data_IF_881164396712
#
_entry.id   IF_881164396712
#
_cell.length_a   1.000
_cell.length_b   1.000
_cell.length_c   1.000
_cell.angle_alpha   90.00
_cell.angle_beta   90.00
_cell.angle_gamma   90.00
#
_symmetry.space_group_name_H-M   'P 1'
#
loop_
_entity.id
_entity.type
_entity.pdbx_description
1 polymer ?
#
# COMPACT_ATOMS: atom_id res chain seq x y z
N UNK A 1 12.81 -22.98 37.04
CA UNK A 1 12.88 -23.45 35.60
C UNK A 1 11.58 -22.51 35.13
N UNK A 2 10.75 -21.57 35.73
CA UNK A 2 9.93 -21.07 34.94
C UNK A 2 9.91 -19.79 34.39
N UNK A 3 11.44 -19.13 34.10
CA UNK A 3 11.28 -18.09 33.73
C UNK A 3 11.56 -17.73 32.20
N UNK A 4 11.42 -18.68 31.35
CA UNK A 4 12.15 -18.43 29.54
C UNK A 4 10.67 -19.27 28.97
N UNK A 5 9.42 -19.27 29.81
CA UNK A 5 8.06 -19.02 28.62
C UNK A 5 7.70 -17.98 29.35
N UNK A 6 8.15 -16.89 29.19
CA UNK A 6 7.17 -15.86 29.55
C UNK A 6 7.67 -14.43 28.39
N UNK A 7 8.86 -15.02 28.27
CA UNK A 7 9.38 -14.23 27.15
C UNK A 7 8.84 -14.11 25.72
N UNK A 8 8.51 -15.48 25.38
CA UNK A 8 8.08 -16.34 24.44
C UNK A 8 6.87 -15.17 23.66
N UNK A 9 5.52 -15.49 25.20
CA UNK A 9 4.77 -15.31 25.17
C UNK A 9 4.18 -13.15 25.00
N UNK A 10 5.30 -13.09 25.67
CA UNK A 10 5.20 -11.54 25.49
C UNK A 10 5.29 -10.89 24.00
N UNK A 11 6.65 -11.29 23.58
CA UNK A 11 6.74 -11.29 21.97
C UNK A 11 5.88 -11.63 21.00
N UNK A 12 4.85 -12.51 20.77
CA UNK A 12 3.79 -12.86 20.17
C UNK A 12 2.69 -11.67 20.51
N UNK A 13 2.30 -11.35 21.86
CA UNK A 13 1.25 -10.14 22.31
C UNK A 13 2.02 -8.82 21.81
N UNK A 14 3.12 -8.69 21.89
CA UNK A 14 3.76 -7.46 21.52
C UNK A 14 3.91 -7.22 19.86
N UNK A 15 4.04 -8.55 18.93
CA UNK A 15 3.31 -8.04 17.55
C UNK A 15 1.64 -8.80 17.12
N UNK A 16 1.27 -9.35 17.88
CA UNK A 16 -0.46 -9.11 17.76
C UNK A 16 -1.20 -8.33 17.87
N UNK A 17 -0.59 -7.25 19.05
CA UNK A 17 -0.85 -5.87 19.75
C UNK A 17 -0.54 -4.79 17.96
N UNK A 18 0.93 -4.57 17.93
CA UNK A 18 1.46 -4.11 16.37
C UNK A 18 0.56 -4.37 15.31
N UNK A 19 -0.29 -5.68 14.80
CA UNK A 19 -0.41 -6.10 14.09
C UNK A 19 -2.28 -5.78 13.87
N UNK A 20 -2.47 -5.37 15.62
CA UNK A 20 -3.97 -5.03 15.48
C UNK A 20 -4.09 -3.71 15.63
N UNK A 21 -3.25 -2.64 15.87
CA UNK A 21 -3.33 -1.02 15.70
C UNK A 21 -2.86 -0.98 14.30
N UNK A 22 -2.37 -1.15 13.21
CA UNK A 22 -1.87 -1.39 12.20
C UNK A 22 -3.67 -1.63 11.57
N UNK A 23 -4.00 -2.49 11.79
CA UNK A 23 -5.64 -3.04 11.40
C UNK A 23 -6.56 -1.89 11.40
N UNK A 24 -6.22 -0.79 12.33
CA UNK A 24 -7.10 0.00 12.33
C UNK A 24 -6.78 1.46 12.01
N UNK A 25 -5.54 1.17 10.50
CA UNK A 25 -5.80 2.23 9.64
C UNK A 25 -6.90 2.25 8.76
N UNK A 26 -8.03 3.04 9.74
CA UNK A 26 -9.49 3.40 8.86
C UNK A 26 -8.76 3.62 7.39
N UNK A 27 -9.02 3.35 6.69
CA UNK A 27 -9.37 3.75 5.20
C UNK A 27 -10.50 5.06 5.49
N UNK A 28 -10.10 5.94 5.10
CA UNK A 28 -10.38 7.28 4.84
C UNK A 28 -11.11 7.35 3.61
N UNK A 29 -11.75 6.27 2.76
CA UNK A 29 -12.67 6.43 1.41
C UNK A 29 -13.35 7.78 1.40
N UNK A 30 -13.03 8.53 0.57
CA UNK A 30 -13.22 9.65 0.39
C UNK A 30 -14.80 9.40 -0.25
N UNK A 31 -15.76 9.60 0.61
CA UNK A 31 -17.01 9.58 -0.43
C UNK A 31 -17.68 10.70 -0.89
N UNK A 32 -17.80 10.60 -2.50
CA UNK A 32 -19.03 11.65 -2.96
C UNK A 32 -20.20 10.87 -2.59
N UNK A 33 -21.33 12.30 -2.51
CA UNK A 33 -22.28 12.02 -2.11
C UNK A 33 -23.61 13.11 -3.63
N UNK A 34 -24.42 12.22 -3.80
CA UNK A 34 -25.51 13.17 -4.59
C UNK A 34 -25.99 14.28 -4.17
N UNK A 35 -25.88 15.35 -4.57
CA UNK A 35 -26.15 16.74 -4.03
C UNK A 35 -27.43 17.37 -4.87
N UNK A 36 -28.22 16.80 -6.18
CA UNK A 36 -29.42 17.13 -6.07
C UNK A 36 -29.74 15.96 -7.32
N UNK A 37 -30.57 15.61 -7.65
CA UNK A 37 -31.78 15.48 -8.54
C UNK A 37 -33.06 15.85 -9.03
N UNK A 38 -32.71 16.63 -10.87
CA UNK A 38 -33.78 17.38 -10.94
C UNK A 38 -34.10 17.47 -12.32
N UNK A 39 -35.73 18.01 -12.81
CA UNK A 39 -36.26 17.34 -13.91
C UNK A 39 -35.49 19.28 -14.60
N UNK A 40 -34.96 18.64 -15.77
CA UNK A 40 -34.94 20.41 -16.64
C UNK A 40 -35.84 20.27 -17.60
N UNK A 41 -37.12 21.41 -17.06
CA UNK A 41 -38.62 21.38 -18.31
C UNK A 41 -37.89 21.77 -19.79
N UNK A 42 -36.94 22.78 -19.57
CA UNK A 42 -36.56 23.56 -21.02
C UNK A 42 -35.28 23.19 -22.04
N UNK A 43 -35.22 21.92 -21.04
CA UNK A 43 -34.08 21.19 -21.93
C UNK A 43 -34.35 20.08 -23.12
N UNK A 44 -34.46 20.79 -23.68
CA UNK A 44 -34.82 19.67 -25.15
C UNK A 44 -33.56 18.84 -25.37
N UNK A 45 -32.84 18.23 -25.16
CA UNK A 45 -31.83 17.50 -25.16
C UNK A 45 -32.12 15.85 -25.73
N UNK A 46 -32.77 16.11 -24.59
CA UNK A 46 -33.36 14.12 -24.85
C UNK A 46 -34.18 14.24 -25.96
N UNK A 47 -35.28 15.46 -26.46
CA UNK A 47 -36.36 15.11 -27.86
C UNK A 47 -35.29 15.46 -29.14
N UNK A 48 -34.43 16.21 -28.67
CA UNK A 48 -33.96 16.37 -30.31
C UNK A 48 -32.60 15.51 -30.63
N UNK A 49 -31.94 14.45 -29.33
CA UNK A 49 -31.44 13.79 -29.62
C UNK A 49 -31.54 12.64 -29.30
N UNK A 50 -33.00 11.89 -29.91
CA UNK A 50 -33.94 10.53 -29.59
C UNK A 50 -33.12 9.47 -29.73
N UNK A 51 -33.02 8.96 -29.03
CA UNK A 51 -32.25 7.66 -28.53
C UNK A 51 -33.88 6.61 -27.81
N UNK A 52 -33.43 5.18 -29.19
CA UNK A 52 -34.96 4.46 -28.04
C UNK A 52 -33.79 3.33 -27.49
N UNK A 53 -34.67 3.07 -26.68
CA UNK A 53 -34.22 1.75 -26.06
C UNK A 53 -34.97 0.05 -26.62
N UNK A 54 -34.68 -1.16 -26.58
CA UNK A 54 -34.83 -2.33 -27.61
C UNK A 54 -36.59 -2.91 -27.85
N UNK A 55 -37.27 -1.78 -26.76
CA UNK A 55 -38.27 -1.75 -27.22
C UNK A 55 -39.27 -0.58 -28.06
N UNK A 56 -38.53 0.13 -28.73
CA UNK A 56 -38.34 1.10 -29.93
C UNK A 56 -39.53 2.56 -28.96
N UNK A 57 -39.17 2.18 -27.81
CA UNK A 57 -39.30 3.14 -26.87
C UNK A 57 -38.28 4.82 -26.70
N UNK A 58 -38.97 5.89 -26.42
CA UNK A 58 -37.77 6.76 -26.57
C UNK A 58 -37.73 7.16 -25.14
N UNK A 59 -36.15 7.15 -24.68
CA UNK A 59 -34.94 6.98 -23.48
C UNK A 59 -35.63 8.15 -22.98
N UNK A 60 -35.20 8.00 -21.32
CA UNK A 60 -34.99 10.10 -20.45
C UNK A 60 -33.00 10.07 -20.67
N UNK A 61 -32.98 11.20 -20.72
CA UNK A 61 -32.00 11.57 -20.61
C UNK A 61 -31.60 11.98 -19.07
N UNK A 62 -30.57 11.58 -18.61
CA UNK A 62 -29.68 11.89 -17.34
C UNK A 62 -28.25 12.70 -18.14
N UNK A 63 -28.52 14.08 -17.73
CA UNK A 63 -27.22 14.93 -17.26
C UNK A 63 -26.48 14.70 -15.90
N UNK A 64 -24.88 14.06 -15.82
CA UNK A 64 -24.60 13.98 -14.85
C UNK A 64 -22.72 15.54 -14.81
N UNK A 65 -23.03 16.05 -14.34
CA UNK A 65 -21.94 16.74 -13.98
C UNK A 65 -20.86 16.23 -12.93
N UNK A 66 -20.24 15.48 -13.69
CA UNK A 66 -19.05 14.19 -13.76
C UNK A 66 -17.86 13.93 -14.69
N UNK A 67 -16.50 13.92 -13.69
CA UNK A 67 -15.38 13.34 -14.40
C UNK A 67 -15.78 12.16 -15.37
N UNK A 68 -15.38 11.51 -16.41
CA UNK A 68 -15.13 10.55 -17.25
C UNK A 68 -14.99 9.61 -16.78
N UNK A 69 -14.21 9.35 -15.39
CA UNK A 69 -14.29 8.02 -14.79
C UNK A 69 -15.10 7.49 -13.91
N UNK A 70 -16.34 8.01 -13.84
CA UNK A 70 -17.52 8.03 -13.17
C UNK A 70 -18.41 6.17 -13.62
N UNK A 71 -18.54 5.48 -13.52
CA UNK A 71 -19.65 4.09 -13.67
C UNK A 71 -20.72 4.38 -13.55
N UNK A 72 -21.88 4.17 -14.11
CA UNK A 72 -23.20 4.26 -13.79
C UNK A 72 -24.02 2.74 -14.29
N UNK A 73 -24.87 2.54 -13.75
CA UNK A 73 -25.96 1.33 -13.94
C UNK A 73 -27.17 1.63 -13.41
N UNK A 74 -28.14 1.21 -14.06
CA UNK A 74 -29.53 1.27 -13.60
C UNK A 74 -30.24 -0.45 -13.45
N UNK A 75 -31.07 -1.09 -13.22
CA UNK A 75 -31.96 -2.52 -13.16
C UNK A 75 -32.33 -2.63 -14.65
N UNK A 76 -32.73 -2.04 -15.04
CA UNK A 76 -33.05 -1.18 -16.67
C UNK A 76 -32.26 -1.10 -17.74
N UNK A 77 -30.85 -1.13 -16.90
CA UNK A 77 -29.63 -0.57 -17.94
C UNK A 77 -29.73 0.67 -18.66
N UNK A 78 -28.59 0.96 -19.29
CA UNK A 78 -28.42 2.15 -20.09
C UNK A 78 -28.19 1.82 -21.27
N UNK A 79 -28.62 2.92 -22.22
CA UNK A 79 -29.45 2.08 -23.57
C UNK A 79 -27.52 3.09 -24.55
N UNK A 80 -27.35 3.85 -23.94
CA UNK A 80 -26.28 4.72 -24.52
C UNK A 80 -25.71 5.78 -23.44
N UNK A 81 -24.30 5.84 -23.57
CA UNK A 81 -23.37 6.87 -22.44
C UNK A 81 -22.68 7.99 -23.49
N UNK A 82 -22.71 9.12 -23.49
CA UNK A 82 -22.34 10.29 -24.14
C UNK A 82 -21.14 10.55 -23.43
N UNK A 83 -20.30 11.20 -23.49
CA UNK A 83 -19.05 11.49 -22.50
C UNK A 83 -19.02 13.06 -23.03
N UNK A 84 -19.33 13.70 -22.76
CA UNK A 84 -19.17 15.81 -22.86
C UNK A 84 -17.74 16.19 -22.09
N UNK A 85 -17.97 17.36 -22.38
CA UNK A 85 -17.19 18.34 -21.73
C UNK A 85 -17.88 18.50 -20.67
N UNK A 86 -17.41 18.19 -19.15
CA UNK A 86 -17.44 18.48 -18.01
C UNK A 86 -18.80 17.63 -17.46
N UNK A 87 -19.91 16.68 -18.74
CA UNK A 87 -21.19 16.11 -18.03
C UNK A 87 -21.05 14.94 -19.00
N UNK A 88 -21.77 14.08 -18.19
CA UNK A 88 -21.81 12.96 -18.83
C UNK A 88 -23.27 12.53 -18.99
N UNK A 89 -23.52 12.37 -20.84
CA UNK A 89 -25.33 12.22 -20.80
C UNK A 89 -25.43 10.54 -20.48
N UNK A 90 -26.63 10.29 -19.96
CA UNK A 90 -26.68 8.84 -19.30
C UNK A 90 -28.54 8.52 -20.80
N UNK A 91 -28.49 8.23 -21.76
CA UNK A 91 -29.61 8.00 -22.03
C UNK A 91 -30.15 6.35 -21.53
N UNK A 92 -31.18 6.77 -20.78
CA UNK A 92 -31.83 5.62 -20.03
C UNK A 92 -33.39 5.07 -20.12
N UNK A 93 -34.03 3.54 -20.19
CA UNK A 93 -35.19 3.47 -20.09
C UNK A 93 -36.09 4.26 -19.59
N UNK A 94 -37.44 4.37 -19.69
CA UNK A 94 -37.97 4.93 -19.45
C UNK A 94 -38.86 3.84 -18.49
N UNK A 95 -39.10 4.55 -17.21
CA UNK A 95 -39.81 3.81 -15.95
C UNK A 95 -38.37 3.68 -14.92
N UNK A 96 -37.53 3.92 -15.12
CA UNK A 96 -35.98 3.90 -14.59
C UNK A 96 -36.19 4.83 -13.30
N UNK A 97 -35.92 3.91 -12.03
CA UNK A 97 -36.48 4.38 -10.63
C UNK A 97 -35.30 4.60 -9.80
N UNK A 98 -33.95 3.71 -9.70
CA UNK A 98 -32.96 3.95 -9.48
C UNK A 98 -31.43 3.90 -10.41
N UNK A 99 -30.83 4.79 -9.71
CA UNK A 99 -29.37 4.42 -10.11
C UNK A 99 -28.39 4.61 -9.46
N UNK A 100 -27.28 3.20 -10.16
CA UNK A 100 -26.04 3.09 -9.10
C UNK A 100 -24.92 3.67 -9.68
N UNK A 101 -23.83 4.38 -8.88
CA UNK A 101 -22.69 5.50 -9.27
C UNK A 101 -21.64 4.72 -8.56
N UNK A 102 -20.58 5.19 -9.53
CA UNK A 102 -19.48 3.87 -9.41
C UNK A 102 -18.38 4.87 -9.41
N UNK A 103 -16.96 5.17 -8.69
CA UNK A 103 -16.54 5.98 -8.87
C UNK A 103 -15.20 5.05 -8.67
N UNK A 104 -13.44 5.12 -9.03
CA UNK A 104 -12.71 3.84 -8.73
C UNK A 104 -11.80 4.26 -7.88
N UNK A 105 -12.20 5.90 -6.80
CA UNK A 105 -11.53 5.99 -5.74
C UNK A 105 -11.96 6.49 -4.61
N UNK A 106 -13.38 6.84 -5.00
CA UNK A 106 -14.32 7.30 -4.19
C UNK A 106 -15.65 6.42 -3.44
N UNK A 107 -15.41 5.08 -4.17
CA UNK A 107 -16.58 4.07 -3.61
C UNK A 107 -17.71 4.06 -4.85
N UNK A 108 -18.77 3.68 -4.00
CA UNK A 108 -19.82 3.10 -4.85
C UNK A 108 -21.52 3.72 -4.17
N UNK A 109 -22.14 4.40 -4.69
CA UNK A 109 -23.56 4.52 -4.33
C UNK A 109 -24.34 3.84 -4.81
N UNK A 110 -25.00 2.34 -4.65
CA UNK A 110 -25.86 1.58 -4.47
C UNK A 110 -27.34 2.32 -4.60
N UNK A 111 -28.31 1.98 -5.89
CA UNK A 111 -29.29 1.75 -5.62
C UNK A 111 -30.35 3.37 -5.23
N UNK A 112 -29.55 4.49 -5.76
CA UNK A 112 -29.68 5.75 -5.51
C UNK A 112 -31.36 5.79 -5.80
N UNK A 113 -32.43 6.21 -5.66
CA UNK A 113 -33.93 6.45 -5.41
C UNK A 113 -34.03 7.80 -6.35
N UNK A 114 -34.29 7.88 -7.47
CA UNK A 114 -34.68 8.81 -8.43
C UNK A 114 -35.78 9.86 -8.09
N UNK A 115 -36.54 9.16 -7.31
CA UNK A 115 -37.67 9.86 -6.44
C UNK A 115 -39.23 9.29 -7.36
N UNK A 116 -38.93 9.80 -8.35
CA UNK A 116 -40.10 9.41 -9.50
C UNK A 116 -39.50 8.52 -10.65
N UNK A 117 -40.37 7.83 -10.94
CA UNK A 117 -39.97 7.15 -12.44
C UNK A 117 -39.99 8.15 -13.66
N UNK A 118 -38.77 7.83 -14.45
CA UNK A 118 -38.52 8.53 -15.87
C UNK A 118 -39.39 8.68 -16.29
N UNK A 119 -39.42 9.66 -17.06
CA UNK A 119 -40.71 10.09 -18.52
C UNK A 119 -39.66 9.72 -19.62
N UNK A 120 -40.19 9.31 -20.85
CA UNK A 120 -39.42 9.67 -22.06
C UNK A 120 -39.39 10.58 -22.54
N UNK A 121 -38.14 11.30 -22.98
CA UNK A 121 -37.70 12.67 -23.96
C UNK A 121 -37.60 13.23 -22.75
N UNK A 122 -37.28 13.30 -21.60
CA UNK A 122 -37.00 13.94 -20.92
C UNK A 122 -35.53 14.05 -20.57
N UNK A 123 -35.20 15.63 -20.05
CA UNK A 123 -33.99 15.31 -19.12
C UNK A 123 -34.14 16.39 -17.84
N UNK A 124 -33.24 15.47 -17.60
CA UNK A 124 -32.69 15.70 -15.85
C UNK A 124 -31.21 15.66 -15.74
N UNK A 125 -30.97 16.48 -14.61
CA UNK A 125 -29.87 16.93 -14.21
C UNK A 125 -29.17 15.84 -12.84
N UNK A 126 -27.86 15.47 -12.89
CA UNK A 126 -27.58 14.93 -11.58
C UNK A 126 -26.28 15.78 -11.24
N UNK A 127 -26.27 16.49 -10.04
CA UNK A 127 -25.46 16.90 -9.42
C UNK A 127 -24.93 15.96 -8.31
N UNK A 128 -23.35 15.98 -8.03
CA UNK A 128 -22.97 15.43 -7.46
C UNK A 128 -22.01 16.17 -6.21
N UNK A 129 -21.76 15.72 -5.07
CA UNK A 129 -20.63 16.97 -4.49
C UNK A 129 -19.59 15.98 -4.56
N UNK A 130 -18.36 16.05 -5.18
CA UNK A 130 -17.07 15.48 -5.89
C UNK A 130 -16.54 15.70 -4.00
N UNK A 131 -15.62 14.94 -3.32
CA UNK A 131 -14.58 15.63 -2.74
C UNK A 131 -13.93 16.42 -2.94
N UNK A 132 -13.24 17.67 -2.26
CA UNK A 132 -12.25 18.62 -3.31
C UNK A 132 -11.16 17.56 -2.97
N UNK A 133 -10.92 17.82 -4.22
CA UNK A 133 -9.34 17.31 -4.75
C UNK A 133 -9.20 18.82 -4.55
N UNK A 134 -8.35 19.35 -3.86
CA UNK A 134 -7.30 19.99 -4.15
C UNK A 134 -6.87 20.63 -5.83
N UNK A 135 -7.41 20.84 -6.66
CA UNK A 135 -6.87 21.65 -7.82
C UNK A 135 -7.20 22.63 -8.28
N UNK A 136 -6.54 23.73 -8.00
CA UNK A 136 -6.53 24.83 -8.05
C UNK A 136 -7.70 25.36 -9.28
N UNK A 137 -8.70 25.84 -9.22
CA UNK A 137 -9.13 26.36 -10.08
C UNK A 137 -8.63 27.28 -11.05
N UNK A 138 -8.38 27.54 -12.37
CA UNK A 138 -7.97 28.03 -13.35
C UNK A 138 -9.36 28.82 -14.07
N UNK A 139 -8.84 30.16 -13.58
CA UNK A 139 -9.97 31.32 -14.44
C UNK A 139 -9.15 31.84 -15.78
N UNK A 140 -9.76 31.13 -16.55
CA UNK A 140 -9.73 31.30 -17.82
C UNK A 140 -10.54 31.85 -18.42
N UNK A 141 -10.50 33.06 -19.31
CA UNK A 141 -11.51 33.90 -19.89
C UNK A 141 -11.45 33.30 -21.18
N UNK A 142 -12.94 33.00 -21.67
CA UNK A 142 -12.98 32.47 -22.97
C UNK A 142 -13.06 33.43 -23.80
N UNK A 143 -11.98 33.12 -24.91
CA UNK A 143 -12.19 34.09 -26.55
C UNK A 143 -12.62 33.33 -27.23
N UNK A 144 -14.06 33.24 -27.78
CA UNK A 144 -14.24 32.24 -28.91
C UNK A 144 -13.22 32.48 -30.05
N UNK A 145 -12.44 31.58 -30.82
CA UNK A 145 -11.79 31.61 -32.08
C UNK A 145 -12.39 29.94 -32.63
N UNK A 146 -13.77 30.23 -33.70
CA UNK A 146 -13.60 29.11 -34.21
C UNK A 146 -12.95 28.79 -35.49
N UNK A 147 -12.18 27.57 -35.19
CA UNK A 147 -11.31 27.01 -36.24
C UNK A 147 -11.55 25.70 -36.23
N UNK A 148 -12.11 25.22 -37.31
CA UNK A 148 -12.33 23.90 -38.05
C UNK A 148 -10.94 23.40 -37.60
N UNK A 149 -10.15 22.46 -37.02
CA UNK A 149 -9.15 21.96 -37.71
C UNK A 149 -9.44 20.24 -37.23
N UNK A 150 -9.09 19.36 -37.80
CA UNK A 150 -8.81 18.17 -37.56
C UNK A 150 -8.20 18.00 -37.12
N UNK A 151 -8.75 17.19 -35.51
CA UNK A 151 -8.38 16.66 -34.56
C UNK A 151 -7.03 15.23 -34.77
N UNK A 152 -5.85 15.38 -35.01
CA UNK A 152 -4.96 14.59 -35.11
C UNK A 152 -5.01 13.79 -33.45
N UNK A 153 -5.44 12.73 -33.03
CA UNK A 153 -5.13 12.38 -31.27
C UNK A 153 -4.19 12.58 -30.90
N UNK A 154 -3.63 13.43 -30.26
CA UNK A 154 -2.11 13.23 -29.63
C UNK A 154 -2.46 12.73 -28.67
N UNK A 155 -1.68 10.97 -28.38
CA UNK A 155 -1.92 10.55 -27.33
C UNK A 155 -1.15 11.23 -26.16
N UNK A 156 -2.40 11.29 -25.33
CA UNK A 156 -2.04 12.03 -23.95
C UNK A 156 -0.89 11.39 -22.94
N UNK A 157 0.05 11.87 -23.59
CA UNK A 157 1.39 11.35 -22.35
C UNK A 157 0.87 11.60 -20.62
N UNK A 158 0.41 10.18 -20.16
CA UNK A 158 0.26 10.42 -19.10
C UNK A 158 1.40 10.72 -18.07
N UNK A 159 1.48 11.88 -17.00
CA UNK A 159 2.62 12.56 -16.53
C UNK A 159 3.42 11.77 -15.55
N UNK A 160 4.93 11.53 -15.74
CA UNK A 160 5.34 10.27 -15.29
C UNK A 160 5.81 10.74 -13.59
N UNK A 161 5.27 9.75 -12.71
CA UNK A 161 5.23 10.09 -11.74
C UNK A 161 6.67 10.92 -11.17
N UNK A 162 7.45 11.56 -9.84
CA UNK A 162 8.35 12.43 -9.98
C UNK A 162 9.20 10.66 -8.93
N UNK A 163 10.72 11.02 -9.36
CA UNK A 163 11.41 10.12 -9.08
C UNK A 163 11.61 10.84 -6.90
N UNK A 164 11.51 9.55 -6.39
CA UNK A 164 11.54 9.54 -4.49
C UNK A 164 12.63 8.62 -4.19
N UNK A 165 13.19 9.41 -2.98
CA UNK A 165 14.13 8.76 -2.92
C UNK A 165 13.82 8.79 -0.90
N UNK A 166 14.44 7.43 -1.04
CA UNK A 166 13.13 7.11 0.42
C UNK A 166 15.07 7.00 1.64
N UNK A 167 14.87 7.29 2.27
CA UNK A 167 16.00 6.97 3.42
C UNK A 167 15.38 7.10 5.02
N UNK A 168 15.82 5.44 5.69
CA UNK A 168 15.12 5.50 6.86
C UNK A 168 16.38 5.08 7.87
N UNK A 169 16.09 5.37 9.02
CA UNK A 169 17.25 4.76 10.03
C UNK A 169 15.67 3.19 10.63
N UNK A 170 16.38 1.82 10.88
CA UNK A 170 15.66 1.12 10.95
C UNK A 170 16.21 0.30 12.38
N UNK A 171 15.18 -0.44 13.12
CA UNK A 171 15.29 -1.28 14.12
C UNK A 171 14.64 -2.48 14.18
N UNK A 172 15.26 -3.78 13.92
CA UNK A 172 14.72 -5.06 13.99
C UNK A 172 14.77 -5.64 15.36
N UNK A 173 13.81 -6.50 15.89
CA UNK A 173 13.44 -6.92 17.02
C UNK A 173 13.67 -8.10 17.18
N UNK A 174 14.45 -9.09 17.49
CA UNK A 174 14.49 -10.45 17.46
C UNK A 174 14.95 -11.13 18.64
N UNK A 175 14.79 -11.83 19.50
CA UNK A 175 14.96 -12.48 20.61
C UNK A 175 16.03 -12.46 21.75
N UNK A 176 17.50 -12.15 21.24
CA UNK A 176 18.08 -11.78 22.09
C UNK A 176 18.72 -9.91 22.19
N UNK A 177 17.73 -9.36 21.47
CA UNK A 177 17.58 -7.60 21.59
C UNK A 177 17.79 -7.39 20.04
N UNK A 178 17.89 -6.51 20.03
CA UNK A 178 17.33 -4.97 18.73
C UNK A 178 19.18 -4.91 17.37
N UNK A 179 18.40 -5.11 16.04
CA UNK A 179 19.46 -4.88 15.54
C UNK A 179 19.47 -3.69 15.08
N UNK A 180 20.52 -2.86 14.35
CA UNK A 180 20.06 -1.35 14.05
C UNK A 180 20.45 -1.70 11.87
N UNK A 181 20.05 -0.60 11.86
CA UNK A 181 19.89 -0.80 10.22
C UNK A 181 19.64 0.65 9.70
N UNK A 182 20.40 0.95 8.36
CA UNK A 182 19.56 1.39 7.36
C UNK A 182 18.80 0.66 6.28
N UNK A 183 17.72 1.87 5.87
CA UNK A 183 17.19 1.10 4.73
C UNK A 183 17.39 2.58 3.98
N UNK A 184 17.96 2.07 2.33
CA UNK A 184 17.58 3.07 1.14
C UNK A 184 16.62 2.35 -0.11
N UNK A 185 16.05 3.67 -0.60
CA UNK A 185 15.16 2.96 -1.62
C UNK A 185 15.07 4.60 -2.94
N UNK A 186 14.97 3.81 -4.24
CA UNK A 186 14.18 5.29 -4.80
C UNK A 186 14.11 4.12 -5.85
N UNK A 187 12.48 5.08 -6.07
CA UNK A 187 11.35 4.63 -7.32
C UNK A 187 10.87 6.15 -7.70
N UNK A 188 9.95 5.54 -8.70
CA UNK A 188 8.74 6.12 -9.47
C UNK A 188 7.51 5.57 -9.02
N UNK A 189 7.20 5.00 -10.28
CA UNK A 189 6.14 4.00 -9.54
C UNK A 189 6.36 2.63 -8.71
N UNK A 190 7.16 2.09 -10.08
CA UNK A 190 8.09 0.88 -9.47
C UNK A 190 9.63 1.27 -9.04
N UNK A 191 10.46 0.59 -8.40
CA UNK A 191 12.07 1.03 -7.66
C UNK A 191 12.43 -0.01 -7.42
N UNK A 192 13.45 -0.32 -6.42
CA UNK A 192 14.41 -1.00 -5.98
C UNK A 192 14.65 -0.11 -4.34
N UNK A 193 14.80 -1.18 -3.51
CA UNK A 193 15.69 -0.67 -2.06
C UNK A 193 16.65 -1.66 -1.95
N UNK A 194 17.57 -1.38 -0.95
CA UNK A 194 18.67 -1.55 -0.22
C UNK A 194 18.07 -1.53 1.23
N UNK A 195 18.11 -3.02 2.11
CA UNK A 195 18.12 -2.62 3.51
C UNK A 195 19.56 -3.33 4.11
N UNK A 196 20.36 -2.94 5.05
CA UNK A 196 21.52 -3.51 5.73
C UNK A 196 21.15 -3.19 7.67
N UNK A 197 20.94 -3.76 8.13
CA UNK A 197 21.11 -3.68 9.73
C UNK A 197 22.31 -5.08 10.05
N UNK A 198 22.38 -4.79 11.28
CA UNK A 198 23.29 -5.69 12.71
C UNK A 198 23.28 -5.09 13.99
N UNK A 199 23.30 -6.18 14.99
CA UNK A 199 23.62 -5.65 16.32
C UNK A 199 25.02 -5.33 16.62
N UNK A 200 25.36 -5.01 15.92
CA UNK A 200 27.33 -4.52 15.97
C UNK A 200 27.79 -5.42 17.07
N UNK A 201 27.48 -6.85 17.22
CA UNK A 201 28.01 -7.79 18.70
C UNK A 201 28.80 -8.88 17.65
N UNK A 202 29.98 -9.39 18.14
CA UNK A 202 30.59 -10.13 17.40
C UNK A 202 30.94 -11.14 18.05
N UNK A 203 30.72 -13.03 17.77
CA UNK A 203 31.23 -13.61 19.12
C UNK A 203 31.89 -13.50 19.36
N UNK A 204 33.59 -13.27 18.53
CA UNK A 204 34.51 -13.41 18.86
C UNK A 204 35.16 -14.82 18.38
N UNK A 205 36.42 -15.22 19.10
CA UNK A 205 36.88 -16.71 18.97
C UNK A 205 36.19 -17.70 19.53
N UNK A 206 36.44 -18.86 18.86
CA UNK A 206 35.40 -20.03 19.33
C UNK A 206 36.34 -20.96 19.27
N UNK A 207 36.66 -21.86 20.10
CA UNK A 207 37.07 -23.09 20.49
C UNK A 207 36.82 -24.13 19.44
N UNK A 208 35.63 -24.23 19.23
CA UNK A 208 34.91 -25.65 18.02
C UNK A 208 32.91 -24.81 18.33
N UNK A 209 32.29 -26.45 18.11
CA UNK A 209 31.12 -26.13 17.45
C UNK A 209 30.41 -26.78 18.37
N UNK A 210 28.64 -26.83 18.78
CA UNK A 210 28.34 -27.65 19.63
C UNK A 210 27.05 -27.76 18.66
N UNK A 211 25.98 -28.79 19.14
CA UNK A 211 24.80 -29.25 18.45
C UNK A 211 23.85 -28.06 19.17
N UNK A 212 22.51 -28.23 19.16
CA UNK A 212 21.46 -27.44 19.39
C UNK A 212 21.46 -27.60 21.12
N UNK A 213 21.68 -29.13 21.54
CA UNK A 213 21.62 -29.71 23.29
C UNK A 213 22.80 -29.85 23.95
N UNK A 214 23.86 -28.68 23.09
CA UNK A 214 25.32 -28.33 23.68
C UNK A 214 26.01 -29.94 24.04
N UNK A 215 26.13 -30.26 22.96
CA UNK A 215 27.00 -31.47 23.07
C UNK A 215 28.13 -31.04 21.98
N UNK A 216 29.62 -31.41 22.23
CA UNK A 216 30.50 -31.13 21.50
C UNK A 216 30.18 -32.44 19.94
N UNK A 217 30.65 -31.12 18.80
CA UNK A 217 30.30 -31.95 17.62
C UNK A 217 31.38 -33.39 17.34
N UNK A 218 32.71 -33.56 18.04
CA UNK A 218 33.51 -34.56 17.33
C UNK A 218 33.25 -35.47 18.88
N UNK A 219 33.08 -35.39 19.82
CA UNK A 219 33.32 -36.31 20.99
C UNK A 219 32.04 -36.90 21.39
N UNK A 220 30.75 -36.02 20.94
CA UNK A 220 29.31 -36.49 21.74
C UNK A 220 29.08 -36.13 23.15
N UNK A 221 30.48 -35.61 23.93
CA UNK A 221 30.11 -35.42 25.15
C UNK A 221 30.06 -33.88 25.11
N UNK A 222 28.99 -33.78 26.41
CA UNK A 222 28.39 -32.10 26.82
C UNK A 222 29.12 -31.62 27.91
N UNK A 223 30.03 -30.43 27.87
CA UNK A 223 30.81 -29.72 28.54
C UNK A 223 29.85 -28.98 29.67
N UNK A 224 30.50 -28.55 30.75
CA UNK A 224 29.76 -27.88 31.30
C UNK A 224 29.35 -26.30 30.70
N UNK A 225 28.59 -25.92 31.27
CA UNK A 225 28.30 -24.09 30.52
C UNK A 225 28.31 -23.17 31.68
N UNK A 226 28.58 -22.27 31.74
CA UNK A 226 28.51 -21.07 32.41
C UNK A 226 27.03 -20.48 32.63
N UNK A 227 26.55 -20.69 31.47
CA UNK A 227 25.35 -19.70 31.38
C UNK A 227 25.07 -18.61 30.48
N UNK A 228 26.36 -18.17 30.37
CA UNK A 228 26.75 -16.73 29.04
C UNK A 228 26.79 -17.05 28.04
N UNK A 229 26.06 -16.20 27.10
CA UNK A 229 25.97 -16.52 25.99
C UNK A 229 26.27 -15.22 24.78
N UNK A 230 26.67 -15.44 23.81
CA UNK A 230 26.97 -14.43 22.84
C UNK A 230 26.05 -14.42 21.88
N UNK A 231 25.90 -13.31 21.11
CA UNK A 231 25.10 -13.38 19.77
C UNK A 231 25.52 -12.41 18.85
N UNK A 232 25.34 -12.83 17.82
CA UNK A 232 25.42 -11.98 16.79
C UNK A 232 24.46 -11.49 15.28
N UNK A 233 23.89 -10.90 14.94
CA UNK A 233 22.69 -11.07 13.90
C UNK A 233 23.43 -9.80 13.42
N UNK A 234 23.16 -10.61 12.12
CA UNK A 234 24.34 -9.06 10.47
C UNK A 234 22.97 -9.87 9.16
N UNK A 235 22.53 -8.94 8.80
CA UNK A 235 21.69 -9.17 7.46
C UNK A 235 22.16 -8.12 6.62
N UNK A 236 21.62 -8.36 4.94
CA UNK A 236 21.03 -7.34 3.87
C UNK A 236 20.01 -8.01 3.34
N UNK A 237 19.54 -7.19 2.76
CA UNK A 237 18.37 -7.44 1.53
C UNK A 237 18.76 -6.51 0.85
N UNK A 238 17.92 -7.13 -0.41
CA UNK A 238 17.92 -6.04 -1.64
C UNK A 238 16.51 -6.40 -2.67
N UNK A 239 15.98 -5.81 -2.87
CA UNK A 239 14.68 -5.93 -4.14
C UNK A 239 14.02 -4.86 -4.64
N UNK A 240 12.78 -5.45 -4.72
CA UNK A 240 11.70 -3.99 -5.52
C UNK A 240 10.86 -3.52 -4.36
N UNK A 241 11.05 -2.19 -5.02
CA UNK A 241 9.20 -1.49 -4.24
C UNK A 241 8.60 -0.86 -4.97
N UNK A 242 7.00 -1.08 -4.68
CA UNK A 242 5.90 -1.22 -5.45
C UNK A 242 5.21 0.48 -4.99
N UNK A 243 4.72 0.97 -5.49
CA UNK A 243 3.65 2.17 -5.01
C UNK A 243 2.69 1.43 -5.15
N UNK A 244 1.59 0.92 -3.92
CA UNK A 244 0.03 0.25 -4.45
C UNK A 244 -0.80 1.71 -4.11
N UNK A 245 -0.90 2.97 -3.09
CA UNK A 245 -1.80 4.00 -2.67
C UNK A 245 -0.71 5.29 -2.63
N UNK A 246 -1.82 6.47 -2.76
CA UNK A 246 -1.14 7.12 -2.57
C UNK A 246 -0.59 7.52 -1.05
N UNK A 247 0.66 7.28 -1.12
CA UNK A 247 1.42 7.66 0.44
C UNK A 247 2.05 6.07 1.02
N UNK A 248 1.45 4.67 0.53
CA UNK A 248 1.77 3.30 0.83
C UNK A 248 2.83 2.70 -0.95
N UNK A 249 3.77 2.10 -0.04
CA UNK A 249 4.53 1.36 -0.76
C UNK A 249 4.57 -0.16 -0.32
N UNK A 250 4.58 -1.44 -0.77
CA UNK A 250 4.99 -2.31 -0.73
C UNK A 250 6.50 -2.59 -1.21
N UNK A 251 7.48 -3.17 -0.41
CA UNK A 251 9.03 -3.70 -0.84
C UNK A 251 8.71 -5.30 -0.51
N UNK A 252 9.60 -5.90 -0.90
CA UNK A 252 10.10 -7.09 -1.08
C UNK A 252 11.38 -7.60 -1.49
N UNK A 253 11.70 -8.34 -1.34
CA UNK A 253 13.49 -8.77 -1.28
C UNK A 253 14.30 -9.62 -0.85
N UNK A 254 15.27 -10.14 -1.42
CA UNK A 254 16.27 -11.30 -0.88
C UNK A 254 17.68 -10.59 -0.47
N UNK A 255 17.95 -11.41 0.15
CA UNK A 255 19.61 -11.34 0.40
C UNK A 255 20.47 -12.51 1.41
N UNK A 256 21.90 -11.96 2.09
CA UNK A 256 21.83 -12.69 3.28
C UNK A 256 22.15 -12.51 4.34
N UNK A 257 21.78 -13.32 5.33
CA UNK A 257 21.88 -12.74 6.84
C UNK A 257 22.57 -14.17 7.64
N UNK A 258 22.85 -13.40 8.56
CA UNK A 258 23.65 -14.62 9.71
C UNK A 258 23.18 -14.35 11.00
N UNK A 259 22.73 -15.03 11.69
CA UNK A 259 22.25 -15.04 13.18
C UNK A 259 23.28 -15.82 13.85
N UNK A 260 23.67 -15.82 14.71
CA UNK A 260 24.66 -16.54 15.41
C UNK A 260 25.00 -16.77 17.34
N UNK A 261 24.67 -17.85 17.51
CA UNK A 261 24.63 -17.79 19.08
C UNK A 261 25.82 -18.56 19.34
N UNK A 262 26.63 -18.59 20.31
CA UNK A 262 27.84 -18.81 20.91
C UNK A 262 27.37 -19.08 22.48
N UNK A 263 27.81 -20.35 23.03
CA UNK A 263 27.79 -20.57 24.81
C UNK A 263 29.12 -20.58 25.44
N UNK A 264 29.18 -20.28 26.45
CA UNK A 264 30.15 -20.57 27.66
C UNK A 264 30.46 -21.20 27.90
N UNK A 265 31.32 -22.09 28.25
CA UNK A 265 31.98 -23.72 28.82
C UNK A 265 32.15 -22.95 30.08
N UNK A 266 32.20 -23.63 31.12
CA UNK A 266 32.73 -23.03 32.39
C UNK A 266 34.23 -23.34 32.71
N UNK A 267 34.67 -22.45 33.73
CA UNK A 267 36.06 -22.53 33.82
C UNK A 267 36.74 -23.94 33.65
N UNK A 268 36.06 -24.61 34.55
CA UNK A 268 36.43 -26.18 34.84
C UNK A 268 36.73 -26.84 32.88
N UNK A 269 35.90 -26.14 32.20
CA UNK A 269 36.51 -26.96 30.22
C UNK A 269 37.14 -26.05 30.11
N UNK A 270 37.60 -24.80 30.71
CA UNK A 270 38.87 -24.16 29.63
C UNK A 270 37.92 -22.22 29.73
N UNK A 271 36.42 -22.24 29.85
CA UNK A 271 36.17 -20.90 29.89
C UNK A 271 35.89 -20.33 28.35
N UNK A 272 35.98 -21.10 27.28
CA UNK A 272 36.45 -20.84 26.05
C UNK A 272 34.70 -20.16 25.49
N UNK A 273 34.49 -19.99 24.24
CA UNK A 273 32.79 -20.13 23.42
C UNK A 273 32.86 -21.36 22.46
N UNK A 274 31.54 -22.34 22.81
CA UNK A 274 31.63 -23.04 21.62
C UNK A 274 30.23 -22.47 20.84
N UNK A 275 30.69 -22.44 19.48
CA UNK A 275 29.10 -22.05 18.74
C UNK A 275 28.04 -23.09 18.56
N UNK A 276 27.24 -22.98 18.76
CA UNK A 276 26.07 -23.68 18.42
C UNK A 276 25.20 -23.67 17.14
N UNK A 277 25.35 -24.95 16.48
CA UNK A 277 25.17 -24.91 15.27
C UNK A 277 23.82 -25.28 15.14
N UNK A 278 22.88 -25.25 16.12
CA UNK A 278 21.30 -25.51 16.07
C UNK A 278 20.59 -24.15 16.60
N UNK A 279 21.47 -23.31 17.10
CA UNK A 279 20.77 -21.96 17.28
C UNK A 279 21.84 -21.25 16.40
N UNK A 280 22.32 -20.90 15.33
CA UNK A 280 23.48 -20.40 14.51
C UNK A 280 22.43 -20.52 13.21
N UNK A 281 21.92 -19.44 12.71
CA UNK A 281 21.59 -19.87 11.26
C UNK A 281 21.77 -18.18 10.32
N UNK A 282 22.78 -19.43 9.16
CA UNK A 282 23.24 -18.20 7.71
C UNK A 282 22.73 -18.84 6.95
N UNK A 283 22.51 -18.09 5.94
CA UNK A 283 22.22 -18.68 3.99
C UNK A 283 21.04 -17.30 3.42
N UNK A 284 20.25 -17.47 3.13
CA UNK A 284 19.11 -16.87 1.89
C UNK A 284 18.11 -15.97 3.59
N UNK A 285 18.22 -14.59 2.74
CA UNK A 285 17.41 -13.58 3.91
C UNK A 285 16.14 -13.45 3.30
N UNK A 286 15.31 -13.19 3.36
CA UNK A 286 13.71 -12.98 2.78
C UNK A 286 13.45 -11.42 3.47
N UNK A 287 12.93 -10.56 3.16
CA UNK A 287 12.16 -9.35 3.60
C UNK A 287 10.88 -9.04 2.68
N UNK A 288 9.70 -8.74 3.37
CA UNK A 288 8.12 -8.26 2.94
C UNK A 288 8.20 -6.95 3.67
N UNK A 289 7.67 -5.96 2.81
CA UNK A 289 6.73 -4.69 4.30
C UNK A 289 6.49 -3.84 3.45
N UNK A 290 5.97 -2.85 4.37
CA UNK A 290 5.46 -2.00 3.89
C UNK A 290 6.03 -0.74 4.34
N UNK A 291 5.89 0.57 3.67
CA UNK A 291 6.34 1.33 3.56
C UNK A 291 4.69 2.87 3.20
N UNK A 292 5.28 3.90 4.60
CA UNK A 292 3.95 4.47 4.65
C UNK A 292 4.89 5.98 4.44
N UNK A 293 4.33 6.92 3.66
CA UNK A 293 5.08 8.14 3.36
C UNK A 293 4.51 9.61 3.37
N UNK A 294 4.66 10.61 4.57
CA UNK A 294 3.32 11.54 5.61
C UNK A 294 4.57 12.68 4.34
N UNK A 295 3.92 13.37 3.72
CA UNK A 295 4.76 14.47 3.20
C UNK A 295 6.68 14.04 3.08
N UNK A 296 7.14 14.57 4.05
CA UNK A 296 8.72 13.94 4.11
C UNK A 296 8.78 12.97 5.11
N UNK A 297 8.15 12.43 6.26
CA UNK A 297 8.42 11.90 7.44
C UNK A 297 7.47 10.21 6.13
N UNK A 298 8.75 9.54 6.58
CA UNK A 298 8.68 8.17 6.05
C UNK A 298 8.63 6.87 7.62
N UNK A 299 7.60 5.64 6.92
CA UNK A 299 7.37 4.53 8.31
C UNK A 299 7.56 3.72 7.61
N UNK A 300 8.44 2.98 8.05
CA UNK A 300 8.09 1.23 7.65
C UNK A 300 7.97 0.13 8.60
N UNK A 301 7.58 -0.77 7.86
CA UNK A 301 7.57 -2.25 8.93
C UNK A 301 7.86 -3.21 8.09
N UNK A 302 8.47 -4.42 8.42
CA UNK A 302 8.73 -5.55 7.33
C UNK A 302 8.93 -6.54 8.49
N UNK A 303 8.85 -7.72 7.99
CA UNK A 303 8.76 -8.94 8.62
C UNK A 303 10.39 -9.24 7.94
N UNK A 304 11.26 -10.03 8.07
CA UNK A 304 12.45 -10.41 8.05
C UNK A 304 12.83 -11.92 8.49
N UNK A 305 13.53 -12.58 7.70
CA UNK A 305 13.55 -14.57 7.98
C UNK A 305 15.47 -14.44 7.21
N UNK A 306 15.77 -15.08 8.10
CA UNK A 306 17.00 -15.92 8.36
C UNK A 306 17.18 -17.14 7.77
N UNK A 307 17.46 -17.84 6.41
CA UNK A 307 17.23 -19.46 6.40
C UNK A 307 15.77 -19.94 6.55
N UNK A 308 14.96 -18.89 6.68
CA UNK A 308 13.45 -19.59 6.96
C UNK A 308 13.28 -19.84 8.57
N UNK A 309 14.27 -19.82 9.07
CA UNK A 309 14.40 -20.47 10.58
C UNK A 309 14.63 -19.23 11.68
N UNK A 310 15.07 -18.14 10.99
CA UNK A 310 15.23 -16.86 11.91
C UNK A 310 14.07 -16.19 11.32
N UNK A 311 13.40 -15.17 12.58
CA UNK A 311 12.36 -14.16 12.03
C UNK A 311 12.50 -13.26 12.93
N UNK A 312 12.30 -12.06 12.50
CA UNK A 312 12.49 -10.49 12.92
C UNK A 312 11.47 -9.62 12.48
N UNK A 313 10.99 -8.63 13.16
CA UNK A 313 9.61 -7.51 12.66
C UNK A 313 11.20 -6.52 12.62
N UNK A 314 11.06 -5.39 11.54
CA UNK A 314 11.81 -4.49 11.75
C UNK A 314 10.85 -2.80 11.24
N UNK A 315 10.74 -1.84 12.06
CA UNK A 315 10.42 -1.21 12.10
C UNK A 315 11.41 0.40 11.67
N UNK A 316 10.86 1.36 10.76
CA UNK A 316 12.04 2.16 10.38
C UNK A 316 11.20 3.71 10.26
N UNK A 317 12.44 4.49 10.77
CA UNK A 317 11.76 6.09 10.79
C UNK A 317 13.06 7.20 9.60
N UNK A 318 12.14 7.51 8.91
CA UNK A 318 13.08 8.58 8.01
C UNK A 318 12.50 9.71 6.99
N UNK A 319 13.24 9.72 5.98
CA UNK A 319 13.16 11.17 4.98
C UNK A 319 12.58 10.52 4.05
N UNK A 320 11.98 10.71 3.16
CA UNK A 320 11.38 10.96 2.13
C UNK A 320 11.83 12.22 0.74
N UNK A 321 12.73 12.06 -0.28
CA UNK A 321 13.18 13.28 -1.17
C UNK A 321 12.28 13.18 -2.46
N UNK A 322 11.85 14.25 -2.91
CA UNK A 322 11.88 13.89 -3.88
C UNK A 322 11.17 15.52 -4.89
N UNK A 323 11.09 15.93 -5.69
CA UNK A 323 11.19 16.93 -6.25
C UNK A 323 9.37 17.07 -6.19
N UNK A 324 9.15 17.84 -5.80
CA UNK A 324 7.56 18.78 -5.01
C UNK A 324 7.38 19.20 -6.35
N UNK A 325 6.29 18.91 -7.13
CA UNK A 325 5.49 19.58 -7.74
C UNK A 325 5.16 20.84 -7.56
N UNK A 326 6.01 22.02 -7.53
CA UNK A 326 5.92 23.22 -7.66
C UNK A 326 4.45 23.99 -8.07
N UNK A 327 3.49 23.49 -7.67
CA UNK A 327 2.24 24.54 -8.54
C UNK A 327 2.69 26.11 -9.26
N UNK A 328 2.54 25.96 -10.17
CA UNK A 328 2.93 27.08 -10.74
C UNK A 328 1.39 27.74 -11.46
#
# INVERSE_FOLDING_TARGET
>A
MDKIQLTGKASKMVLATLMWLFCQATMFSQDFSVASFQVLPNDVSAFINNVRDLNDEACALIKVEAPSDFAFSTPLGIVKRKDEVGEIWLYVPRGTKMLTLKHPQWGVIRDYKLGKPLESRMTYELKLNQPKSVIAEKHDTIIQIKTVTDTIAIPQVKPKMPLCIYTLATIALHQDGPSYGIFFAMMRRHGFFLHASSDFKSIGKTEGNCDKDGNIADSGNKPYYSGDTRHSNYMFTAGAIHHLSKGICLFEGIGYGRYATAWQMGESEGGGYLLNDGLTHKGVAGEIGLLSSFERLTLSISAITIAGKQWQGSIGIGIKIGKRKTSK
#
